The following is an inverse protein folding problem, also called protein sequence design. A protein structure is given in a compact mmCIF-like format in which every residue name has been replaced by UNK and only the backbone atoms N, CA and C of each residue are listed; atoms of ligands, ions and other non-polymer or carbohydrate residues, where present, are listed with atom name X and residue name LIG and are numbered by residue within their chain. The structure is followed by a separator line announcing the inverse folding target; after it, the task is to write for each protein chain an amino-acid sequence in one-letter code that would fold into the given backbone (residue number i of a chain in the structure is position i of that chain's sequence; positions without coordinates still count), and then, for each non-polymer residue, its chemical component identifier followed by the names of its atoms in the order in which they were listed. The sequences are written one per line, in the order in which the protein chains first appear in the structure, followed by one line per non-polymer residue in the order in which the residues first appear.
data_IF_372297230072
#
_entry.id   IF_372297230072
#
_cell.length_a   1.000
_cell.length_b   1.000
_cell.length_c   1.000
_cell.angle_alpha   90.00
_cell.angle_beta   90.00
_cell.angle_gamma   90.00
#
_symmetry.space_group_name_H-M   'P 1'
#
loop_
_entity.id
_entity.type
_entity.pdbx_description
1 polymer ?
#
# COMPACT_ATOMS: atom_id res chain seq x y z
N UNK A 1 60.14 -47.61 5.43
CA UNK A 1 58.77 -46.76 5.96
C UNK A 1 59.38 -45.50 6.44
N UNK A 2 58.23 -44.57 5.48
CA UNK A 2 58.46 -43.01 6.10
C UNK A 2 57.71 -42.62 4.77
N UNK A 3 56.35 -42.58 5.54
CA UNK A 3 55.28 -41.69 4.24
C UNK A 3 54.90 -40.42 5.42
N UNK A 4 55.56 -39.23 4.89
CA UNK A 4 55.59 -37.66 4.83
C UNK A 4 53.95 -37.72 4.90
N UNK A 5 53.10 -37.00 5.88
CA UNK A 5 51.76 -36.36 5.89
C UNK A 5 51.99 -35.32 5.06
N UNK A 6 51.49 -35.07 3.81
CA UNK A 6 50.95 -33.71 3.47
C UNK A 6 49.33 -33.35 3.68
N UNK A 7 49.73 -31.87 4.37
CA UNK A 7 48.80 -31.24 5.32
C UNK A 7 47.45 -30.48 3.58
N UNK A 8 46.49 -30.80 4.33
CA UNK A 8 45.23 -29.89 3.29
C UNK A 8 45.58 -28.68 3.69
N UNK A 9 45.74 -27.84 2.40
CA UNK A 9 45.58 -26.46 2.35
C UNK A 9 44.39 -26.33 3.02
N UNK A 10 43.78 -25.21 3.46
CA UNK A 10 42.34 -24.78 3.86
C UNK A 10 41.59 -24.14 2.55
N UNK A 11 40.76 -24.47 2.04
CA UNK A 11 39.49 -24.41 1.00
C UNK A 11 39.16 -22.99 0.98
N UNK A 12 39.45 -22.01 0.00
CA UNK A 12 38.66 -20.88 -0.39
C UNK A 12 37.58 -20.97 -0.34
N UNK A 13 37.55 -20.15 0.84
CA UNK A 13 35.45 -19.72 0.39
C UNK A 13 35.33 -19.24 -0.59
N UNK A 14 34.51 -19.32 -1.15
CA UNK A 14 33.97 -19.47 -2.56
C UNK A 14 33.25 -18.56 -2.64
N UNK A 15 33.13 -17.48 -2.30
CA UNK A 15 31.69 -16.47 -1.79
C UNK A 15 30.65 -16.44 -2.76
N UNK A 16 29.74 -17.01 -2.50
CA UNK A 16 28.36 -17.22 -3.22
C UNK A 16 27.94 -15.92 -4.35
N UNK A 17 28.85 -15.51 -5.10
CA UNK A 17 27.62 -14.47 -6.12
C UNK A 17 26.55 -15.01 -6.30
N UNK A 18 25.56 -13.71 -5.76
CA UNK A 18 24.12 -13.61 -5.99
C UNK A 18 23.56 -12.35 -6.35
N UNK A 19 23.14 -12.32 -7.46
CA UNK A 19 22.79 -11.48 -8.59
C UNK A 19 21.51 -10.57 -7.44
N UNK A 20 21.65 -9.20 -7.85
CA UNK A 20 20.42 -8.28 -7.18
C UNK A 20 20.12 -7.55 -7.91
N UNK A 21 18.54 -6.88 -8.08
CA UNK A 21 18.13 -4.99 -8.43
C UNK A 21 18.56 -4.70 -7.69
N UNK A 22 19.50 -3.46 -8.26
CA UNK A 22 19.69 -2.56 -7.71
C UNK A 22 18.77 -1.76 -6.43
N UNK A 23 17.83 -1.68 -6.79
CA UNK A 23 16.77 -0.98 -6.01
C UNK A 23 16.47 -2.01 -4.85
N UNK A 24 16.92 -3.18 -4.48
CA UNK A 24 17.26 -3.83 -3.68
C UNK A 24 18.20 -4.03 -2.97
N UNK A 25 19.70 -3.79 -3.48
CA UNK A 25 20.96 -3.12 -3.18
C UNK A 25 20.83 -2.15 -2.21
N UNK A 26 20.03 -1.15 -2.86
CA UNK A 26 19.88 0.30 -2.18
C UNK A 26 19.37 0.59 -0.79
N UNK A 27 18.09 -0.75 -1.03
CA UNK A 27 17.35 -0.65 0.03
C UNK A 27 17.87 -1.51 1.60
N UNK A 28 18.71 -2.08 1.12
CA UNK A 28 19.48 -3.07 2.05
C UNK A 28 20.45 -2.08 3.01
N UNK A 29 20.93 -1.30 2.14
CA UNK A 29 22.37 -0.27 2.74
C UNK A 29 21.65 0.41 2.96
N UNK A 30 20.24 1.52 2.63
CA UNK A 30 19.58 2.56 3.38
C UNK A 30 19.10 1.84 4.95
N UNK A 31 18.73 0.44 5.16
CA UNK A 31 18.28 -0.19 6.55
C UNK A 31 19.43 -0.37 7.05
N UNK A 32 20.68 -0.48 6.42
CA UNK A 32 22.00 -0.48 7.54
C UNK A 32 22.51 0.35 7.81
N UNK A 33 22.19 1.57 7.02
CA UNK A 33 22.63 3.41 7.27
C UNK A 33 21.72 3.44 8.54
N UNK A 34 20.40 3.23 8.28
CA UNK A 34 19.25 3.76 9.69
C UNK A 34 19.37 2.92 10.36
N UNK A 35 20.00 1.44 10.84
CA UNK A 35 20.20 0.83 11.73
C UNK A 35 21.86 1.62 12.90
N UNK A 36 22.55 1.67 12.08
CA UNK A 36 24.25 1.71 12.56
C UNK A 36 24.49 2.80 12.49
N UNK A 37 23.50 4.24 11.69
CA UNK A 37 23.95 5.24 11.77
C UNK A 37 22.31 6.36 12.08
N UNK A 38 22.00 6.18 12.92
CA UNK A 38 20.48 6.46 13.07
C UNK A 38 21.16 8.28 12.47
N UNK A 39 21.67 8.95 13.50
CA UNK A 39 21.66 10.35 13.21
C UNK A 39 22.37 10.77 11.76
N UNK A 40 23.04 10.20 10.97
CA UNK A 40 23.22 10.30 9.96
C UNK A 40 22.18 11.09 9.17
N UNK A 41 22.52 12.68 9.10
CA UNK A 41 21.97 13.59 7.92
C UNK A 41 22.78 13.74 6.80
N UNK A 42 21.87 13.53 5.56
CA UNK A 42 22.21 13.80 4.17
C UNK A 42 21.40 15.22 3.79
N UNK A 43 22.70 16.39 3.18
CA UNK A 43 21.56 17.62 2.60
C UNK A 43 22.51 16.98 1.55
N UNK A 44 21.23 17.21 0.11
CA UNK A 44 21.52 17.06 -1.40
C UNK A 44 20.64 18.23 -1.99
N UNK A 45 20.89 19.09 -3.15
CA UNK A 45 20.14 19.72 -4.15
C UNK A 45 18.53 19.04 -4.37
N UNK A 46 17.48 19.89 -4.14
CA UNK A 46 16.16 19.85 -4.60
C UNK A 46 16.38 18.88 -5.81
N UNK A 47 17.02 19.08 -6.76
CA UNK A 47 17.43 18.56 -7.87
C UNK A 47 18.30 18.02 -8.30
N UNK A 48 18.58 16.67 -8.97
CA UNK A 48 20.19 16.29 -8.86
C UNK A 48 20.24 14.99 -9.45
N UNK A 49 20.90 14.26 -9.94
CA UNK A 49 21.52 13.31 -10.60
C UNK A 49 21.06 11.89 -10.22
N UNK A 50 20.53 11.27 -9.96
CA UNK A 50 21.27 9.65 -10.02
C UNK A 50 22.53 9.35 -8.98
N UNK A 51 23.61 9.73 -10.38
CA UNK A 51 24.98 9.68 -9.51
C UNK A 51 24.93 10.87 -8.17
N UNK A 52 24.53 12.08 -8.63
CA UNK A 52 24.80 13.33 -7.63
C UNK A 52 24.15 12.63 -6.28
N UNK A 53 23.04 12.28 -6.28
CA UNK A 53 22.64 11.14 -4.79
C UNK A 53 23.43 10.22 -4.51
N UNK A 54 23.87 9.42 -5.28
CA UNK A 54 24.64 8.24 -4.90
C UNK A 54 25.96 9.08 -4.35
N UNK A 55 26.90 9.63 -4.84
CA UNK A 55 27.91 9.81 -4.60
C UNK A 55 28.08 10.42 -3.03
N UNK A 56 27.34 11.76 -2.83
CA UNK A 56 26.86 12.53 -1.87
C UNK A 56 26.63 11.48 -0.34
N UNK A 57 25.95 10.68 -0.56
CA UNK A 57 25.47 9.15 0.44
C UNK A 57 26.68 8.75 0.79
N UNK A 58 27.85 8.55 -0.63
CA UNK A 58 28.74 8.06 -0.05
C UNK A 58 30.04 8.79 0.52
N UNK A 59 29.71 10.06 -0.01
CA UNK A 59 30.84 10.91 0.45
C UNK A 59 30.43 10.63 1.84
N UNK A 60 29.35 10.97 2.42
CA UNK A 60 28.89 11.26 4.22
C UNK A 60 28.88 9.78 4.68
N UNK A 61 29.59 8.84 4.08
CA UNK A 61 29.76 7.51 4.47
C UNK A 61 31.03 7.17 5.32
N UNK A 62 32.25 8.25 4.42
CA UNK A 62 33.51 8.10 4.79
C UNK A 62 33.82 7.99 5.95
N UNK A 63 34.79 6.57 6.40
CA UNK A 63 35.34 6.02 7.49
C UNK A 63 34.72 5.30 8.34
N UNK A 64 33.48 4.61 7.63
CA UNK A 64 32.79 2.90 7.61
C UNK A 64 32.83 2.29 7.24
N UNK A 65 34.19 2.38 6.04
CA UNK A 65 34.33 1.54 5.28
C UNK A 65 34.71 -0.20 5.29
N UNK A 66 34.81 -0.10 6.73
CA UNK A 66 34.97 -1.58 7.21
C UNK A 66 33.54 -2.56 7.51
N UNK A 67 32.27 -2.02 7.40
CA UNK A 67 31.39 -2.46 8.19
C UNK A 67 30.42 -3.00 7.31
N UNK A 68 30.61 -4.95 7.30
CA UNK A 68 29.78 -5.49 6.51
C UNK A 68 28.09 -5.20 7.03
N UNK A 69 27.69 -5.55 5.78
CA UNK A 69 26.33 -5.57 5.73
C UNK A 69 25.63 -7.03 5.24
N UNK A 70 24.94 -7.68 5.79
CA UNK A 70 24.49 -8.94 5.06
C UNK A 70 23.07 -8.50 4.33
N UNK A 71 22.98 -8.16 3.29
CA UNK A 71 22.40 -8.69 1.92
C UNK A 71 21.13 -9.96 2.24
N UNK A 72 20.18 -9.34 2.81
CA UNK A 72 18.77 -10.71 2.69
C UNK A 72 18.56 -11.02 1.49
N UNK A 73 19.29 -12.17 1.08
CA UNK A 73 18.54 -12.98 -0.11
C UNK A 73 17.01 -12.48 -0.38
N UNK A 74 16.70 -11.92 -1.64
CA UNK A 74 15.46 -11.31 -1.72
C UNK A 74 14.83 -12.55 -2.17
N UNK A 75 13.68 -12.77 -1.43
CA UNK A 75 12.61 -13.91 -1.36
C UNK A 75 12.46 -13.86 -3.27
N UNK A 76 12.78 -15.47 -3.62
CA UNK A 76 12.69 -14.98 -5.26
C UNK A 76 11.01 -14.65 -5.59
N UNK A 77 10.57 -13.99 -6.27
CA UNK A 77 9.13 -14.20 -7.04
C UNK A 77 8.15 -15.25 -6.77
N UNK A 78 8.91 -16.03 -7.85
CA UNK A 78 8.36 -18.04 -7.42
C UNK A 78 8.34 -17.82 -5.96
N UNK A 79 9.34 -18.27 -4.84
CA UNK A 79 9.14 -18.19 -3.95
C UNK A 79 8.31 -17.76 -2.70
N UNK A 80 7.36 -16.24 -2.86
CA UNK A 80 7.05 -15.24 -2.34
C UNK A 80 5.43 -16.12 -2.99
N UNK A 81 5.60 -16.40 -4.08
CA UNK A 81 4.63 -17.33 -4.71
C UNK A 81 4.30 -18.69 -4.10
N UNK A 82 5.50 -19.52 -4.39
CA UNK A 82 5.09 -20.65 -3.34
C UNK A 82 4.54 -20.62 -1.57
N UNK A 83 5.24 -19.46 -1.17
CA UNK A 83 5.06 -19.25 -0.13
C UNK A 83 3.70 -18.87 0.33
N UNK A 84 3.25 -18.16 -0.80
CA UNK A 84 1.76 -17.75 -0.60
C UNK A 84 1.18 -18.17 -0.81
N UNK A 85 1.07 -19.61 -2.12
CA UNK A 85 0.24 -21.20 -2.52
C UNK A 85 0.59 -22.01 -1.11
N UNK A 86 1.29 -21.99 -0.46
CA UNK A 86 1.31 -23.02 0.78
C UNK A 86 0.60 -22.43 2.17
N UNK A 87 0.36 -21.04 2.04
CA UNK A 87 -0.18 -19.98 3.22
C UNK A 87 -1.72 -20.22 2.77
N UNK A 88 -1.74 -19.77 1.16
CA UNK A 88 -3.41 -20.77 0.94
C UNK A 88 -3.71 -21.61 1.28
N UNK A 89 -3.40 -22.84 1.07
CA UNK A 89 -3.45 -23.80 1.32
C UNK A 89 -4.05 -24.13 2.89
N UNK A 90 -3.15 -23.65 3.29
CA UNK A 90 -3.32 -23.48 4.55
C UNK A 90 -4.51 -22.91 5.74
N UNK A 91 -5.01 -21.71 4.78
CA UNK A 91 -5.85 -21.03 4.90
C UNK A 91 -7.61 -21.70 4.32
N UNK A 92 -7.38 -22.40 3.19
CA UNK A 92 -8.21 -23.36 2.76
C UNK A 92 -8.63 -24.47 3.65
N UNK A 93 -7.47 -25.29 4.85
CA UNK A 93 -7.60 -26.37 5.24
C UNK A 93 -8.35 -25.76 6.88
N UNK A 94 -8.03 -24.59 6.85
CA UNK A 94 -8.65 -23.95 8.52
C UNK A 94 -9.96 -23.31 8.65
N UNK A 95 -10.85 -23.65 7.15
CA UNK A 95 -12.16 -23.04 7.29
C UNK A 95 -13.24 -23.49 8.69
N UNK A 96 -12.53 -22.73 9.31
CA UNK A 96 -13.86 -22.43 10.66
C UNK A 96 -14.15 -21.21 10.88
N UNK A 97 -15.01 -20.56 10.21
CA UNK A 97 -15.82 -19.56 10.36
C UNK A 97 -15.60 -18.72 11.33
N UNK A 98 -13.99 -18.05 11.30
CA UNK A 98 -13.86 -16.79 11.59
C UNK A 98 -13.91 -16.17 10.86
N UNK A 99 -14.94 -15.36 11.10
CA UNK A 99 -15.61 -13.50 11.02
C UNK A 99 -14.30 -12.94 10.64
N UNK A 100 -13.59 -12.35 9.66
CA UNK A 100 -12.57 -11.69 9.77
C UNK A 100 -12.93 -10.48 10.79
N UNK A 101 -12.38 -10.10 11.63
CA UNK A 101 -12.79 -8.73 12.27
C UNK A 101 -12.31 -7.72 12.02
N UNK A 102 -12.67 -6.57 12.07
CA UNK A 102 -12.18 -5.06 11.97
C UNK A 102 -11.94 -4.55 13.65
N UNK A 103 -11.15 -4.02 13.25
CA UNK A 103 -10.83 -2.85 14.34
C UNK A 103 -10.58 -1.41 13.66
N UNK A 104 -10.95 -0.15 14.41
CA UNK A 104 -10.02 0.95 14.05
C UNK A 104 -8.95 0.93 14.30
N UNK A 105 -7.78 2.13 13.61
CA UNK A 105 -6.86 2.55 14.27
C UNK A 105 -7.13 3.59 14.74
N UNK A 106 -5.92 3.91 15.94
CA UNK A 106 -6.03 4.51 16.96
C UNK A 106 -5.91 6.35 16.30
N UNK A 107 -6.14 7.54 16.50
CA UNK A 107 -5.70 8.85 16.02
C UNK A 107 -6.03 9.49 17.02
N UNK A 108 -4.91 10.53 16.66
CA UNK A 108 -4.49 11.55 18.15
C UNK A 108 -5.23 12.75 17.73
N UNK A 109 -6.01 12.98 16.70
CA UNK A 109 -6.97 13.72 16.38
C UNK A 109 -8.62 13.31 16.18
N UNK A 110 -9.48 14.90 16.38
CA UNK A 110 -10.78 14.25 16.43
C UNK A 110 -11.00 14.36 14.59
N UNK A 111 -11.71 12.66 14.31
CA UNK A 111 -11.96 12.46 12.71
C UNK A 111 -13.17 13.46 11.99
N UNK A 112 -14.15 13.48 13.54
CA UNK A 112 -15.60 14.42 13.02
C UNK A 112 -15.11 15.80 12.25
N UNK A 113 -13.44 16.11 12.45
CA UNK A 113 -13.12 17.50 12.20
C UNK A 113 -12.61 17.75 11.17
N UNK A 114 -12.12 16.38 10.45
CA UNK A 114 -11.40 16.79 8.95
C UNK A 114 -12.93 16.86 7.70
N UNK A 115 -12.11 17.59 7.12
CA UNK A 115 -13.17 18.50 5.74
C UNK A 115 -12.79 17.44 5.04
N UNK A 116 -14.45 17.85 3.86
CA UNK A 116 -14.40 17.00 2.76
C UNK A 116 -13.66 17.34 1.72
N UNK A 117 -13.23 16.09 1.34
CA UNK A 117 -11.85 17.05 0.36
C UNK A 117 -12.31 17.53 -0.68
N UNK A 118 -11.91 18.71 -1.13
CA UNK A 118 -12.04 19.72 -2.59
C UNK A 118 -11.95 18.47 -3.61
N UNK A 119 -13.16 19.06 -4.55
CA UNK A 119 -13.13 18.62 -5.91
C UNK A 119 -11.35 18.87 -6.45
N UNK A 120 -10.78 18.04 -7.28
CA UNK A 120 -9.71 18.57 -7.92
C UNK A 120 -10.21 19.02 -9.31
N UNK A 121 -9.08 19.89 -9.87
CA UNK A 121 -9.19 21.08 -10.82
C UNK A 121 -9.66 19.24 -11.99
N UNK A 122 -10.19 19.91 -13.41
CA UNK A 122 -9.39 19.28 -14.31
C UNK A 122 -8.95 18.55 -15.32
N UNK A 123 -7.61 19.24 -14.91
CA UNK A 123 -5.94 19.13 -15.54
C UNK A 123 -5.61 17.89 -14.46
N UNK A 124 -6.19 18.68 -13.25
CA UNK A 124 -5.62 17.25 -12.00
C UNK A 124 -5.90 16.12 -12.11
N UNK A 125 -7.78 15.95 -12.66
CA UNK A 125 -8.46 14.80 -13.14
C UNK A 125 -7.88 14.04 -14.05
N UNK A 126 -7.37 14.92 -15.37
CA UNK A 126 -6.70 13.43 -16.32
C UNK A 126 -5.60 13.18 -16.11
N UNK A 127 -4.82 14.28 -14.92
CA UNK A 127 -3.46 13.48 -14.52
C UNK A 127 -3.68 12.08 -13.57
N UNK A 128 -4.44 11.88 -12.82
CA UNK A 128 -4.79 10.77 -11.65
C UNK A 128 -5.38 10.08 -12.74
N UNK A 129 -5.78 10.08 -14.21
CA UNK A 129 -6.47 9.09 -15.45
C UNK A 129 -5.10 8.65 -15.64
N UNK A 130 -4.33 9.39 -16.25
CA UNK A 130 -2.97 9.21 -16.97
C UNK A 130 -1.99 8.38 -16.18
N UNK A 131 -1.62 8.86 -14.70
CA UNK A 131 -0.88 7.78 -13.31
C UNK A 131 -1.79 6.42 -13.76
N UNK A 132 -3.46 6.39 -13.73
CA UNK A 132 -4.31 5.13 -13.56
C UNK A 132 -3.87 4.40 -14.41
N UNK A 133 -3.42 5.04 -15.46
CA UNK A 133 -2.79 3.90 -16.95
C UNK A 133 -4.05 3.48 -17.70
N UNK A 134 -3.69 2.11 -18.20
CA UNK A 134 -5.44 1.29 -19.17
C UNK A 134 -5.92 0.45 -17.68
N UNK A 135 -6.85 1.16 -17.66
CA UNK A 135 -8.29 0.62 -16.77
C UNK A 135 -8.27 -1.03 -16.95
N UNK A 136 -7.53 -1.48 -16.68
CA UNK A 136 -7.75 -3.06 -16.90
C UNK A 136 -9.21 -3.90 -16.31
N UNK A 137 -9.79 -5.04 -16.55
CA UNK A 137 -10.57 -5.44 -15.36
C UNK A 137 -9.69 -6.10 -14.50
N UNK A 138 -10.25 -6.28 -13.54
CA UNK A 138 -9.50 -6.94 -12.46
C UNK A 138 -9.04 -8.04 -12.80
N UNK A 139 -7.75 -8.15 -12.71
CA UNK A 139 -7.34 -9.41 -12.64
C UNK A 139 -7.61 -10.79 -11.71
N UNK A 140 -8.33 -11.83 -11.96
CA UNK A 140 -8.75 -12.72 -10.94
C UNK A 140 -6.91 -13.62 -11.11
N UNK A 141 -7.04 -14.04 -9.64
CA UNK A 141 -6.76 -14.00 -8.51
C UNK A 141 -7.20 -12.53 -7.50
N UNK A 142 -7.83 -12.01 -7.44
CA UNK A 142 -7.67 -10.82 -6.46
C UNK A 142 -6.81 -11.62 -5.04
N UNK A 143 -5.55 -11.02 -4.93
CA UNK A 143 -5.03 -11.05 -3.58
C UNK A 143 -6.11 -11.01 -2.30
N UNK A 144 -7.21 -11.97 -2.34
CA UNK A 144 -8.14 -11.52 -1.24
C UNK A 144 -7.38 -11.53 0.23
N UNK A 145 -7.23 -10.45 0.86
CA UNK A 145 -7.37 -10.09 2.56
C UNK A 145 -6.55 -11.64 3.08
N UNK A 146 -5.72 -11.44 3.51
CA UNK A 146 -5.07 -12.57 4.54
C UNK A 146 -3.71 -12.58 5.64
N UNK A 147 -2.70 -11.65 4.32
CA UNK A 147 -1.29 -12.66 4.63
C UNK A 147 -0.33 -11.79 6.05
N UNK A 148 -0.80 -10.76 5.93
CA UNK A 148 -0.09 -10.05 7.91
C UNK A 148 -0.91 -10.02 8.82
N UNK A 149 -1.82 -9.05 8.29
CA UNK A 149 -2.57 -8.90 9.32
C UNK A 149 -3.60 -9.59 9.40
N UNK A 150 -4.30 -10.89 9.04
CA UNK A 150 -5.34 -11.94 9.20
C UNK A 150 -4.16 -13.02 10.62
N UNK A 151 -2.96 -13.70 10.05
CA UNK A 151 -2.06 -14.51 10.57
C UNK A 151 -1.46 -13.80 11.90
N UNK A 152 -1.17 -12.31 12.30
CA UNK A 152 -0.58 -12.41 13.25
C UNK A 152 -1.43 -11.78 14.44
N UNK A 153 -2.82 -11.10 14.51
CA UNK A 153 -3.70 -10.09 15.25
C UNK A 153 -5.27 -10.81 14.97
N UNK A 154 -5.92 -11.37 14.11
CA UNK A 154 -7.06 -11.94 13.99
C UNK A 154 -8.28 -11.19 13.83
N UNK A 155 -7.80 -9.71 13.30
CA UNK A 155 -8.49 -8.23 12.69
C UNK A 155 -7.98 -7.80 11.44
N UNK A 156 -8.55 -7.07 11.02
CA UNK A 156 -8.10 -5.85 9.85
C UNK A 156 -8.07 -4.46 10.05
N UNK A 157 -7.26 -3.73 10.05
CA UNK A 157 -7.42 -2.84 10.13
C UNK A 157 -8.18 -1.82 9.65
N UNK A 158 -9.15 -0.76 10.10
CA UNK A 158 -9.99 0.19 9.37
C UNK A 158 -9.68 1.73 9.94
N UNK A 159 -9.90 2.38 8.84
CA UNK A 159 -9.10 3.95 8.44
C UNK A 159 -10.32 4.67 8.44
N UNK A 160 -11.24 6.05 8.76
CA UNK A 160 -11.59 6.46 8.39
C UNK A 160 -11.71 7.65 7.47
N UNK A 161 -12.77 7.61 6.78
CA UNK A 161 -12.47 8.81 5.44
C UNK A 161 -13.71 9.86 5.16
N UNK A 162 -13.25 10.46 4.55
CA UNK A 162 -14.52 11.54 3.88
C UNK A 162 -13.98 11.58 2.37
N UNK A 163 -14.91 10.95 1.65
CA UNK A 163 -14.90 10.79 0.13
C UNK A 163 -15.77 11.48 -0.74
N UNK A 164 -15.33 12.23 -2.36
CA UNK A 164 -16.13 12.20 -3.38
C UNK A 164 -15.65 11.60 -4.20
N UNK A 165 -17.03 10.86 -4.79
CA UNK A 165 -16.68 9.93 -6.00
C UNK A 165 -17.70 10.79 -6.90
N UNK A 166 -17.14 11.06 -8.57
CA UNK A 166 -17.27 11.45 -9.69
C UNK A 166 -17.06 10.21 -10.56
N UNK A 167 -18.20 10.51 -12.09
CA UNK A 167 -17.57 10.14 -13.44
C UNK A 167 -16.12 10.41 -13.42
N UNK A 168 -15.39 9.59 -14.41
CA UNK A 168 -14.29 9.78 -14.87
C UNK A 168 -13.93 10.95 -15.73
N UNK A 169 -14.37 11.45 -16.75
CA UNK A 169 -14.88 12.03 -17.28
C UNK A 169 -16.18 12.93 -17.14
N UNK A 170 -16.98 13.07 -16.18
CA UNK A 170 -18.00 13.36 -16.28
C UNK A 170 -18.47 13.86 -14.50
N UNK A 171 -18.75 15.15 -14.27
CA UNK A 171 -18.62 15.77 -13.05
C UNK A 171 -20.05 16.82 -12.45
N UNK A 172 -20.90 15.92 -13.77
CA UNK A 172 -22.02 16.46 -13.59
C UNK A 172 -23.12 15.62 -12.26
N UNK A 173 -22.41 14.74 -11.76
CA UNK A 173 -23.27 13.85 -10.30
C UNK A 173 -21.71 13.74 -9.46
N UNK A 174 -22.28 14.11 -7.97
CA UNK A 174 -21.32 13.55 -7.20
C UNK A 174 -22.02 12.97 -5.93
N UNK A 175 -20.86 12.22 -5.75
CA UNK A 175 -21.82 11.33 -4.55
C UNK A 175 -20.37 11.72 -3.44
N UNK A 176 -21.44 11.97 -2.23
CA UNK A 176 -19.95 12.37 -0.80
C UNK A 176 -20.51 11.27 0.17
N UNK A 177 -19.27 10.56 0.62
CA UNK A 177 -19.54 10.27 1.99
C UNK A 177 -18.82 10.87 3.42
N UNK A 178 -19.27 11.37 4.24
CA UNK A 178 -18.84 12.06 5.04
C UNK A 178 -18.34 11.16 6.41
N UNK A 179 -18.73 9.40 6.18
CA UNK A 179 -18.71 8.42 7.87
C UNK A 179 -18.35 7.50 6.96
N UNK A 180 -17.16 8.14 6.14
CA UNK A 180 -16.40 6.32 5.15
C UNK A 180 -15.52 5.59 6.21
N UNK A 181 -16.24 4.40 5.85
CA UNK A 181 -14.85 3.13 6.84
C UNK A 181 -13.92 2.50 5.92
N UNK A 182 -12.62 2.92 5.85
CA UNK A 182 -11.91 1.70 4.67
C UNK A 182 -11.44 0.79 5.09
N UNK A 183 -11.09 -0.46 4.52
CA UNK A 183 -10.31 -1.63 4.85
C UNK A 183 -9.13 -0.97 4.56
N UNK A 184 -7.85 -0.64 5.57
CA UNK A 184 -6.97 -0.35 5.10
C UNK A 184 -5.98 -1.96 4.44
N UNK A 185 -5.89 -2.47 3.50
CA UNK A 185 -5.42 -4.11 2.99
C UNK A 185 -4.48 -3.84 1.95
N UNK A 186 -3.08 -4.33 2.33
CA UNK A 186 -1.79 -3.95 1.06
C UNK A 186 -2.19 -5.40 0.08
N UNK A 187 -3.20 -5.87 0.14
CA UNK A 187 -3.37 -7.11 -0.86
C UNK A 187 -4.25 -7.00 -1.94
N UNK A 188 -4.76 -5.53 -2.14
CA UNK A 188 -5.53 -5.42 -3.47
C UNK A 188 -5.10 -3.91 -4.22
N UNK A 189 -4.86 -4.58 -5.52
CA UNK A 189 -4.05 -3.84 -6.71
C UNK A 189 -4.50 -2.46 -6.33
N UNK A 190 -6.01 -2.34 -6.70
CA UNK A 190 -6.07 -0.89 -7.45
C UNK A 190 -7.78 -1.01 -5.20
N UNK A 191 -8.47 0.81 -5.41
CA UNK A 191 -9.10 0.56 -4.51
C UNK A 191 -10.42 0.26 -5.08
N UNK A 192 -11.17 -0.41 -4.54
CA UNK A 192 -12.63 -1.31 -4.76
C UNK A 192 -13.95 -0.30 -3.94
N UNK A 193 -14.71 -0.20 -4.22
CA UNK A 193 -15.78 0.24 -3.85
C UNK A 193 -17.31 -0.70 -4.29
N UNK A 194 -18.06 -1.32 -2.89
CA UNK A 194 -19.57 -1.54 -3.57
C UNK A 194 -20.18 -0.90 -3.47
N UNK A 195 -20.75 -1.43 -4.59
CA UNK A 195 -21.82 -0.40 -5.45
C UNK A 195 -23.11 -0.31 -4.08
N UNK A 196 -23.57 -1.20 -3.43
CA UNK A 196 -24.19 -0.95 -2.07
C UNK A 196 -24.04 -0.14 -1.39
N UNK A 197 -22.78 0.93 -1.35
CA UNK A 197 -22.36 1.66 -0.52
C UNK A 197 -23.09 2.96 -1.15
N UNK A 198 -23.48 2.56 -2.41
CA UNK A 198 -23.67 3.96 -3.07
C UNK A 198 -25.52 4.70 -2.78
N UNK A 199 -25.38 5.80 -3.22
CA UNK A 199 -27.22 5.87 -3.22
C UNK A 199 -27.93 5.94 -4.72
N UNK A 200 -29.06 4.97 -4.53
CA UNK A 200 -29.52 4.74 -6.03
C UNK A 200 -29.35 5.63 -7.45
N UNK A 201 -29.31 6.87 -7.04
CA UNK A 201 -29.06 7.59 -7.89
C UNK A 201 -27.94 7.71 -8.26
N UNK A 202 -26.78 7.89 -7.98
CA UNK A 202 -25.50 7.58 -8.34
C UNK A 202 -25.37 6.36 -9.16
N UNK A 203 -25.73 4.99 -8.40
CA UNK A 203 -25.58 3.45 -8.88
C UNK A 203 -26.35 3.85 -10.29
N UNK A 204 -27.97 4.17 -10.78
CA UNK A 204 -28.62 4.63 -11.97
C UNK A 204 -27.36 5.51 -12.41
N UNK A 205 -27.18 6.55 -12.33
CA UNK A 205 -25.68 7.22 -12.95
C UNK A 205 -24.76 6.26 -13.74
N UNK A 206 -24.04 5.59 -12.94
CA UNK A 206 -22.95 4.47 -13.55
C UNK A 206 -23.51 3.61 -14.32
N UNK A 207 -24.67 3.27 -14.36
CA UNK A 207 -25.04 1.93 -14.60
C UNK A 207 -26.05 1.91 -15.98
N UNK A 208 -26.47 3.37 -16.66
CA UNK A 208 -27.31 3.62 -17.47
C UNK A 208 -27.26 4.74 -18.33
N UNK A 209 -26.28 5.89 -17.78
CA UNK A 209 -26.05 7.13 -18.08
C UNK A 209 -24.90 6.82 -19.40
N UNK A 210 -25.37 6.77 -20.68
CA UNK A 210 -23.99 6.15 -22.19
C UNK A 210 -22.55 7.20 -21.56
N UNK A 211 -22.55 7.83 -21.17
CA UNK A 211 -21.24 9.05 -20.85
C UNK A 211 -20.12 8.03 -20.17
N UNK A 212 -20.83 6.72 -19.35
CA UNK A 212 -19.33 5.81 -18.39
C UNK A 212 -19.40 4.87 -19.20
N UNK A 213 -19.91 4.42 -20.48
CA UNK A 213 -19.50 3.07 -21.59
C UNK A 213 -18.58 3.17 -21.41
N UNK A 214 -17.33 4.02 -21.47
CA UNK A 214 -15.77 3.72 -21.60
C UNK A 214 -15.08 2.72 -20.48
N UNK A 215 -15.96 3.25 -19.22
CA UNK A 215 -15.90 2.86 -17.60
C UNK A 215 -16.13 1.91 -17.88
N UNK A 216 -17.39 0.98 -18.12
CA UNK A 216 -18.07 -0.17 -17.72
C UNK A 216 -16.89 -0.95 -17.73
N UNK A 217 -16.82 -2.10 -16.71
CA UNK A 217 -16.41 -3.32 -17.04
C UNK A 217 -17.12 -4.81 -17.51
N UNK A 218 -16.80 -5.26 -18.43
CA UNK A 218 -17.36 -6.57 -18.67
C UNK A 218 -18.69 -6.74 -18.49
N UNK A 219 -19.44 -8.13 -18.16
CA UNK A 219 -20.82 -8.38 -17.73
C UNK A 219 -20.67 -8.82 -16.63
N UNK A 220 -19.92 -8.60 -15.80
CA UNK A 220 -19.66 -8.83 -14.42
C UNK A 220 -20.16 -7.83 -13.43
N UNK A 221 -20.44 -6.67 -14.18
CA UNK A 221 -21.03 -5.36 -13.28
C UNK A 221 -19.80 -4.46 -12.76
N UNK A 222 -19.00 -3.86 -13.28
CA UNK A 222 -18.29 -2.54 -12.58
C UNK A 222 -18.35 -1.36 -13.48
N UNK A 223 -18.11 -0.37 -12.70
CA UNK A 223 -18.03 0.64 -13.58
C UNK A 223 -16.63 1.50 -12.48
N UNK A 224 -15.54 2.42 -13.69
CA UNK A 224 -14.20 3.09 -12.93
C UNK A 224 -15.00 4.23 -12.57
N UNK A 225 -14.40 4.82 -11.46
CA UNK A 225 -15.29 6.44 -11.01
C UNK A 225 -13.96 7.06 -10.58
N UNK A 226 -13.92 8.31 -10.68
CA UNK A 226 -13.05 9.31 -9.96
C UNK A 226 -13.43 9.30 -8.43
N UNK A 227 -12.41 9.31 -7.67
CA UNK A 227 -12.42 8.95 -5.77
C UNK A 227 -11.33 10.40 -5.98
N UNK A 228 -11.39 11.15 -4.96
CA UNK A 228 -11.27 12.15 -3.95
C UNK A 228 -11.47 11.75 -2.78
N UNK A 229 -10.38 11.69 -1.81
CA UNK A 229 -10.72 11.22 -0.39
C UNK A 229 -9.42 11.72 0.42
N UNK A 230 -10.62 12.70 1.62
CA UNK A 230 -9.53 12.87 2.82
C UNK A 230 -9.21 11.74 4.00
N UNK A 231 -8.15 10.83 4.04
CA UNK A 231 -8.04 9.50 5.20
C UNK A 231 -7.48 10.02 6.55
N UNK A 232 -7.99 9.59 7.43
CA UNK A 232 -7.33 9.96 8.60
C UNK A 232 -6.03 8.71 9.43
N UNK A 233 -4.91 9.03 8.84
CA UNK A 233 -4.07 8.06 9.58
C UNK A 233 -3.98 8.85 11.55
N UNK A 234 -3.11 7.77 12.15
CA UNK A 234 -2.41 8.15 13.53
C UNK A 234 -2.67 9.57 13.63
N UNK A 235 -1.56 10.19 12.91
CA UNK A 235 -0.54 11.64 13.55
C UNK A 235 -1.68 12.46 12.55
N UNK A 236 -2.21 11.72 11.37
CA UNK A 236 -2.97 13.25 10.49
C UNK A 236 -3.71 12.47 9.49
N UNK A 237 -4.90 13.41 8.95
CA UNK A 237 -5.18 12.63 7.53
C UNK A 237 -4.43 13.85 5.95
N UNK A 238 -4.31 12.42 5.09
CA UNK A 238 -3.79 13.17 3.88
C UNK A 238 -5.26 12.99 3.30
N UNK A 239 -4.80 14.14 1.90
CA UNK A 239 -5.64 13.93 0.41
C UNK A 239 -5.62 12.73 -0.53
N UNK A 240 -5.85 12.25 -0.73
CA UNK A 240 -5.31 11.00 -1.77
C UNK A 240 -6.40 11.26 -3.03
N UNK A 241 -6.22 11.13 -4.22
CA UNK A 241 -7.07 11.07 -5.54
C UNK A 241 -6.22 10.01 -6.67
N UNK A 242 -7.51 9.31 -6.86
CA UNK A 242 -7.33 8.14 -7.73
C UNK A 242 -8.45 7.76 -8.82
N UNK A 243 -7.95 6.47 -9.29
CA UNK A 243 -9.39 5.99 -9.69
C UNK A 243 -9.99 5.05 -9.31
N UNK A 244 -11.02 4.29 -8.85
CA UNK A 244 -11.43 3.63 -7.91
C UNK A 244 -12.57 2.31 -9.17
N UNK A 245 -11.95 0.99 -8.65
CA UNK A 245 -13.85 0.45 -9.32
C UNK A 245 -15.14 0.41 -8.51
N UNK A 246 -16.06 0.40 -8.54
CA UNK A 246 -17.30 0.46 -8.10
C UNK A 246 -17.44 -1.13 -8.80
N UNK A 247 -17.67 -2.02 -7.62
CA UNK A 247 -17.86 -3.39 -8.28
C UNK A 247 -19.41 -3.84 -7.41
N UNK A 248 -20.04 -4.63 -8.00
CA UNK A 248 -21.47 -5.46 -6.78
C UNK A 248 -20.69 -6.12 -5.84
N UNK A 249 -21.72 -5.83 -4.63
CA UNK A 249 -21.33 -6.71 -3.56
C UNK A 249 -21.06 -7.91 -3.85
N UNK A 250 -21.80 -8.86 -4.42
CA UNK A 250 -21.65 -10.38 -4.72
C UNK A 250 -20.27 -10.75 -5.01
N UNK A 251 -19.59 -9.68 -6.08
CA UNK A 251 -18.47 -10.15 -6.24
C UNK A 251 -17.07 -9.28 -5.66
N UNK A 252 -17.32 -9.19 -4.37
CA UNK A 252 -16.69 -8.13 -3.18
C UNK A 252 -16.14 -9.47 -2.82
N UNK A 253 -14.54 -9.58 -1.82
CA UNK A 253 -13.89 -10.12 -1.22
C UNK A 253 -15.06 -10.22 -0.63
N UNK A 254 -14.93 -12.07 -0.15
CA UNK A 254 -16.28 -12.28 1.39
C UNK A 254 -17.83 -11.88 1.53
N UNK A 255 -17.74 -11.32 -0.37
CA UNK A 255 -19.14 -10.57 0.26
C UNK A 255 -19.12 -9.13 0.77
N UNK A 256 -18.34 -8.50 0.94
CA UNK A 256 -18.26 -7.49 2.36
C UNK A 256 -18.21 -6.55 1.31
N UNK A 257 -19.51 -5.97 2.01
CA UNK A 257 -19.62 -4.27 2.08
C UNK A 257 -18.42 -3.03 2.35
N UNK A 258 -18.19 -2.41 1.46
CA UNK A 258 -17.00 -1.26 2.54
C UNK A 258 -16.35 -1.19 1.03
N UNK A 259 -15.23 -0.65 1.47
CA UNK A 259 -13.94 0.49 0.56
C UNK A 259 -12.65 -0.58 0.80
N UNK A 260 -11.78 -1.10 -0.06
CA UNK A 260 -10.68 -1.42 0.22
C UNK A 260 -9.75 -0.56 -0.42
N UNK A 261 -9.07 -0.37 0.33
CA UNK A 261 -7.83 0.85 -0.54
C UNK A 261 -6.49 -0.54 -1.25
N UNK A 262 -6.59 0.16 -2.60
CA UNK A 262 -5.79 -0.34 -3.10
C UNK A 262 -4.15 -0.11 -3.09
N UNK A 263 -3.20 -0.76 -3.46
CA UNK A 263 -1.64 -0.57 -3.84
C UNK A 263 -1.57 1.06 -4.56
N UNK A 264 -2.25 0.63 -5.76
CA UNK A 264 -1.86 1.63 -7.17
C UNK A 264 -2.63 2.69 -6.40
N UNK A 265 -2.09 3.82 -6.79
CA UNK A 265 -2.26 5.30 -6.62
C UNK A 265 -3.26 5.36 -4.94
N UNK A 266 -2.93 4.67 -3.78
CA UNK A 266 -2.85 5.14 -2.71
C UNK A 266 -1.26 4.52 -1.62
N UNK A 267 -1.41 3.42 -1.73
CA UNK A 267 -0.61 2.77 -0.97
C UNK A 267 0.85 3.10 -1.62
N UNK A 268 0.64 3.32 -2.38
CA UNK A 268 2.28 3.41 -3.34
C UNK A 268 2.47 5.16 -3.43
N UNK A 269 1.58 5.53 -2.86
CA UNK A 269 1.75 7.44 -2.83
C UNK A 269 2.02 7.60 -0.91
N UNK A 270 2.18 6.96 -0.08
CA UNK A 270 2.72 7.07 1.25
C UNK A 270 3.60 5.92 1.94
N UNK A 271 4.54 6.93 2.51
CA UNK A 271 5.91 6.04 3.30
C UNK A 271 4.87 5.77 5.31
N UNK A 272 4.71 4.47 5.49
CA UNK A 272 4.37 4.83 6.78
C UNK A 272 4.83 3.36 7.63
N UNK A 273 4.30 4.00 9.03
CA UNK A 273 4.79 2.67 10.02
C UNK A 273 3.69 2.16 10.34
N UNK A 274 3.66 1.03 11.00
CA UNK A 274 2.27 0.59 11.18
C UNK A 274 2.80 -0.42 12.77
N UNK A 275 2.21 0.02 13.95
CA UNK A 275 2.88 -0.63 14.99
C UNK A 275 1.02 -0.80 15.81
N UNK A 276 0.90 -2.40 15.40
CA UNK A 276 -0.77 -3.21 15.94
C UNK A 276 -0.34 -2.80 17.62
N UNK A 277 -1.50 -2.87 18.12
CA UNK A 277 -1.85 -2.58 19.27
C UNK A 277 -1.24 -3.93 20.69
N UNK A 278 -1.15 -4.70 20.00
CA UNK A 278 -0.10 -5.84 21.14
C UNK A 278 0.93 -5.42 21.14
N UNK A 279 1.57 -4.36 21.00
CA UNK A 279 3.07 -4.19 20.95
C UNK A 279 2.93 -2.94 21.60
N UNK A 280 1.88 -2.48 21.47
CA UNK A 280 2.02 -0.85 22.47
C UNK A 280 1.64 -1.22 23.77
N UNK A 281 2.53 -0.63 24.85
CA UNK A 281 2.48 -0.39 26.23
C UNK A 281 0.79 -0.04 26.85
N UNK A 282 0.61 0.01 25.93
CA UNK A 282 -1.48 1.16 26.27
C UNK A 282 -2.08 -0.52 25.81
N UNK A 283 -2.87 -1.06 26.67
CA UNK A 283 -3.95 -1.88 26.18
C UNK A 283 -5.44 -1.11 26.24
N UNK A 284 -5.28 -1.15 25.04
CA UNK A 284 -6.12 -0.51 24.35
C UNK A 284 -7.54 -1.36 23.23
N UNK A 285 -8.02 -2.84 23.45
CA UNK A 285 -8.19 -3.47 23.10
C UNK A 285 -9.29 -3.51 21.95
N UNK A 286 -9.72 -2.49 22.07
CA UNK A 286 -10.81 -1.69 21.20
C UNK A 286 -10.21 -1.25 19.57
N UNK A 287 -8.62 -0.87 19.76
CA UNK A 287 -7.96 -0.50 18.83
C UNK A 287 -7.54 -1.34 18.02
N UNK A 288 -6.87 -1.39 16.72
CA UNK A 288 -6.26 -2.44 15.60
C UNK A 288 -4.54 -1.99 16.17
N UNK A 289 -4.42 -0.75 16.56
CA UNK A 289 -3.02 -0.17 16.61
C UNK A 289 -2.62 1.03 16.21
N UNK A 290 -1.52 1.65 15.62
CA UNK A 290 -1.29 2.76 14.69
C UNK A 290 -0.65 2.64 13.30
N UNK A 291 -0.98 3.81 13.21
CA UNK A 291 -0.76 3.38 11.35
C UNK A 291 -0.49 4.90 11.08
N UNK A 292 1.64 5.38 10.96
CA UNK A 292 1.68 7.14 11.24
C UNK A 292 2.17 6.55 9.99
N UNK A 293 1.82 8.13 9.38
CA UNK A 293 2.65 8.19 7.88
C UNK A 293 3.47 9.49 7.94
N UNK A 294 4.48 9.25 7.42
CA UNK A 294 6.32 9.74 7.53
C UNK A 294 5.98 11.04 6.51
N UNK A 295 5.87 10.32 5.45
CA UNK A 295 5.95 10.49 3.92
C UNK A 295 4.40 10.86 3.02
N UNK A 296 4.01 11.65 2.40
CA UNK A 296 3.17 11.10 0.87
C UNK A 296 3.30 12.15 0.12
N UNK A 297 3.00 11.54 -1.37
CA UNK A 297 3.00 12.47 -2.40
C UNK A 297 1.17 12.74 -2.76
N UNK A 298 1.22 14.03 -2.42
CA UNK A 298 0.11 14.52 -3.26
C UNK A 298 -0.54 14.58 -4.54
N UNK A 299 -1.54 14.82 -4.72
CA UNK A 299 -2.53 14.70 -5.70
C UNK A 299 -1.43 16.04 -6.59
N UNK A 300 -0.57 16.52 -6.56
CA UNK A 300 0.16 17.89 -7.49
C UNK A 300 1.37 16.80 -7.41
N UNK A 301 1.66 15.61 -7.58
CA UNK A 301 2.89 15.14 -7.12
C UNK A 301 3.74 15.67 -6.41
N UNK A 302 4.05 16.65 -5.69
CA UNK A 302 4.61 17.03 -4.51
C UNK A 302 5.07 16.04 -3.14
N UNK A 303 5.74 15.81 -2.71
CA UNK A 303 6.24 14.80 -1.63
C UNK A 303 6.12 15.84 -0.75
N UNK A 304 5.22 15.41 0.56
CA UNK A 304 5.15 15.93 1.97
C UNK A 304 5.49 15.64 3.08
N UNK A 305 6.32 15.96 3.68
CA UNK A 305 6.80 15.07 5.19
C UNK A 305 5.25 15.51 6.48
N UNK A 306 5.32 14.09 7.01
CA UNK A 306 4.19 14.21 7.80
C UNK A 306 4.73 14.15 9.07
#
# INVERSE_FOLDING_TARGET
MSTSQENPEPAEKTGRRVTYHPSHLLAEVGKSINTILPDLKVSTPYSTTWQGCLKTVSDSLSGVEDRHITIDSPIPTLRKRALRDELLRTIQASQQDSLLTTKPIRLQYDASQVPLPTPLSRQAKERVKELAGPLLPCEEPYPVTTIQAAVGLGALPTIPAKLILEGVDDDSKQEKMENAVMLFDTGARQTILTDDMLSPEFRDYLHNDPVHDPYRVGADGGCWVQLCANIGFTNKFICLCTIALVIRKSTAPNSRSGIIFGQKGCLDSICYRSVPAKFLKAQDDHVWGDITIDQYIGPDGKTAAC
#
